data_IF_906222391608
#
_entry.id   IF_906222391608
#
_cell.length_a   1.000
_cell.length_b   1.000
_cell.length_c   1.000
_cell.angle_alpha   90.00
_cell.angle_beta   90.00
_cell.angle_gamma   90.00
#
_symmetry.space_group_name_H-M   'P 1'
#
loop_
_entity.id
_entity.type
_entity.pdbx_description
1 polymer ?
#
# COMPACT_ATOMS: atom_id res chain seq x y z
N UNK A 1 3.17 10.92 -7.86
CA UNK A 1 3.94 9.80 -8.25
C UNK A 1 2.99 9.38 -9.72
N UNK A 2 2.85 8.64 -10.60
CA UNK A 2 2.51 7.88 -11.58
C UNK A 2 3.20 6.93 -12.10
N UNK A 3 2.21 5.35 -12.12
CA UNK A 3 2.23 4.30 -12.32
C UNK A 3 1.62 3.93 -14.07
N UNK A 4 2.41 3.85 -15.29
CA UNK A 4 1.60 3.33 -16.42
C UNK A 4 2.11 2.20 -16.76
N UNK A 5 1.24 0.99 -17.20
CA UNK A 5 1.26 -0.20 -16.73
C UNK A 5 1.81 -0.27 -18.77
N UNK A 6 2.98 -0.92 -18.25
CA UNK A 6 3.43 -1.25 -20.22
C UNK A 6 3.24 -2.64 -20.56
N UNK A 7 2.43 -3.28 -19.85
CA UNK A 7 1.77 -5.11 -20.14
C UNK A 7 0.44 -4.95 -19.48
N UNK A 8 -0.52 -6.18 -20.18
CA UNK A 8 -2.00 -6.26 -19.40
C UNK A 8 -1.75 -6.88 -18.08
N UNK A 9 -0.23 -7.92 -17.50
CA UNK A 9 -0.50 -8.63 -16.75
C UNK A 9 0.12 -7.01 -15.85
N UNK A 10 0.83 -6.42 -15.78
CA UNK A 10 1.24 -5.14 -15.27
C UNK A 10 0.33 -4.32 -14.53
N UNK A 11 -1.00 -4.18 -15.43
CA UNK A 11 -2.46 -3.85 -15.90
C UNK A 11 -3.07 -4.27 -14.56
N UNK A 12 -3.62 -5.41 -14.59
CA UNK A 12 -3.82 -6.51 -13.19
C UNK A 12 -3.14 -6.08 -12.03
N UNK A 13 -2.20 -6.40 -11.99
CA UNK A 13 -1.34 -6.07 -11.05
C UNK A 13 -1.81 -4.64 -10.17
N UNK A 14 -1.77 -3.39 -10.72
CA UNK A 14 -1.94 -2.32 -10.45
C UNK A 14 -3.68 -2.33 -9.88
N UNK A 15 -4.08 -2.74 -10.35
CA UNK A 15 -5.95 -3.14 -9.66
C UNK A 15 -5.62 -3.65 -8.49
N UNK A 16 -4.66 -4.63 -8.29
CA UNK A 16 -4.47 -5.28 -6.55
C UNK A 16 -3.74 -4.36 -6.05
N UNK A 17 -2.88 -3.42 -6.51
CA UNK A 17 -2.53 -2.90 -5.93
C UNK A 17 -2.68 -1.97 -5.28
N UNK A 18 -4.33 -0.86 -6.29
CA UNK A 18 -5.15 0.03 -5.80
C UNK A 18 -5.83 -0.60 -4.88
N UNK A 19 -6.42 -1.50 -4.72
CA UNK A 19 -7.69 -2.29 -3.96
C UNK A 19 -6.69 -1.99 -2.92
N UNK A 20 -5.55 -2.83 -2.36
CA UNK A 20 -4.71 -2.59 -1.03
C UNK A 20 -4.59 -1.53 -0.49
N UNK A 21 -4.12 -0.42 -1.26
CA UNK A 21 -3.98 0.68 -0.97
C UNK A 21 -4.94 1.30 0.10
N UNK A 22 -6.06 1.49 -1.17
CA UNK A 22 -7.28 1.62 -0.86
C UNK A 22 -7.88 1.65 0.92
N UNK A 23 -7.70 -0.35 0.77
CA UNK A 23 -7.68 -0.91 1.96
C UNK A 23 -7.05 -0.62 3.25
N UNK A 24 -5.54 -0.38 3.18
CA UNK A 24 -4.74 -0.22 3.98
C UNK A 24 -4.76 0.99 4.50
N UNK A 25 -5.40 2.63 3.92
CA UNK A 25 -5.75 3.79 3.88
C UNK A 25 -6.95 3.63 4.84
N UNK A 26 -7.63 2.64 5.12
CA UNK A 26 -8.91 2.64 6.11
C UNK A 26 -8.56 1.65 7.41
N UNK A 27 -6.96 1.52 7.95
CA UNK A 27 -6.52 1.07 9.25
C UNK A 27 -6.14 1.66 9.81
N UNK A 28 -6.81 2.24 11.07
CA UNK A 28 -5.79 2.82 12.24
C UNK A 28 -4.39 2.46 12.42
N UNK A 29 -3.64 3.18 12.02
CA UNK A 29 -2.13 2.63 12.09
C UNK A 29 -1.32 4.33 12.11
N UNK A 30 -0.10 4.34 13.04
CA UNK A 30 0.89 5.45 12.88
C UNK A 30 1.59 5.45 11.57
N UNK A 31 1.66 3.94 10.40
CA UNK A 31 2.19 3.85 9.32
C UNK A 31 1.72 4.38 8.78
N UNK A 32 2.58 5.53 7.66
CA UNK A 32 1.73 5.59 6.45
C UNK A 32 2.02 5.30 5.12
N UNK A 33 0.77 5.58 4.29
CA UNK A 33 0.61 4.42 3.18
C UNK A 33 0.76 5.60 2.02
N UNK A 34 1.18 4.75 1.02
CA UNK A 34 0.28 5.82 -0.29
C UNK A 34 -0.63 6.01 -0.69
N UNK A 35 -1.48 7.34 -0.61
CA UNK A 35 -2.97 7.63 -0.95
C UNK A 35 -2.84 7.59 -2.51
N UNK A 36 -3.95 6.79 -3.14
CA UNK A 36 -4.84 6.88 -4.04
C UNK A 36 -5.03 8.47 -4.66
N UNK A 37 -4.46 9.17 -5.52
CA UNK A 37 -5.58 10.44 -5.89
C UNK A 37 -5.70 10.68 -6.87
N UNK A 38 -5.45 9.49 -8.11
CA UNK A 38 -6.11 9.75 -9.76
C UNK A 38 -6.26 7.97 -9.89
N UNK A 39 -6.97 7.48 -11.13
CA UNK A 39 -7.44 6.68 -11.60
C UNK A 39 -8.02 6.29 -12.75
N UNK A 40 -7.53 5.47 -13.75
CA UNK A 40 -7.93 5.62 -15.06
C UNK A 40 -8.93 4.42 -14.87
N UNK A 41 -9.99 4.39 -15.53
CA UNK A 41 -11.15 3.63 -15.19
C UNK A 41 -11.03 2.45 -15.95
N UNK A 42 -9.94 2.48 -16.95
CA UNK A 42 -9.34 1.17 -17.31
C UNK A 42 -8.49 1.23 -16.68
N UNK A 43 -7.77 1.31 -15.74
CA UNK A 43 -6.66 0.85 -15.19
C UNK A 43 -5.30 1.20 -16.04
N UNK A 44 -5.04 2.06 -16.97
CA UNK A 44 -4.44 2.55 -17.99
C UNK A 44 -3.31 3.57 -17.06
N UNK A 45 -3.46 3.84 -16.22
CA UNK A 45 -2.33 4.53 -14.93
C UNK A 45 -3.17 4.80 -14.14
N UNK A 46 -2.32 5.13 -12.63
CA UNK A 46 -3.14 5.76 -11.18
C UNK A 46 -1.54 6.70 -10.71
N UNK A 47 -2.52 7.26 -10.06
CA UNK A 47 -1.51 8.23 -9.13
C UNK A 47 -1.36 8.19 -7.96
N UNK A 48 -0.76 8.64 -6.94
CA UNK A 48 -0.63 8.39 -5.43
C UNK A 48 0.62 9.27 -5.09
N UNK A 49 0.13 9.83 -3.25
CA UNK A 49 1.01 10.72 -2.49
C UNK A 49 1.87 9.66 -2.30
N UNK A 50 3.50 10.60 -2.76
CA UNK A 50 4.23 9.87 -2.39
C UNK A 50 4.32 10.15 -0.54
N UNK A 51 4.83 8.57 0.27
CA UNK A 51 5.31 8.97 1.53
C UNK A 51 7.17 9.14 1.61
N UNK A 52 7.37 10.48 2.43
CA UNK A 52 8.39 10.92 2.37
C UNK A 52 9.56 10.07 3.49
N UNK A 53 10.73 9.93 3.03
CA UNK A 53 11.66 8.79 3.71
C UNK A 53 12.36 8.44 2.85
N UNK A 54 13.44 7.69 3.53
CA UNK A 54 14.08 6.67 2.91
C UNK A 54 14.52 5.46 3.35
N UNK A 55 14.74 4.31 2.06
CA UNK A 55 14.28 3.12 2.55
C UNK A 55 14.88 2.36 3.46
N UNK A 56 14.49 1.66 4.83
CA UNK A 56 15.13 1.19 6.16
C UNK A 56 16.83 0.59 5.80
N UNK A 57 16.49 0.16 4.51
CA UNK A 57 17.62 -0.83 4.12
C UNK A 57 18.99 -0.01 3.92
N UNK A 58 19.15 1.71 3.79
CA UNK A 58 19.41 2.39 3.85
C UNK A 58 20.38 3.06 4.98
N UNK A 59 19.68 2.60 6.11
CA UNK A 59 19.93 3.18 7.14
C UNK A 59 20.35 2.01 8.23
N UNK A 60 19.96 0.85 8.15
CA UNK A 60 19.22 -0.22 9.10
C UNK A 60 21.05 -0.33 9.63
N UNK A 61 21.78 -0.59 9.77
CA UNK A 61 23.89 -0.85 9.94
C UNK A 61 23.67 0.57 11.23
N UNK A 62 23.09 1.96 10.56
CA UNK A 62 23.23 2.95 11.80
C UNK A 62 22.48 3.27 12.71
N UNK A 63 21.46 2.51 12.85
CA UNK A 63 20.14 2.20 13.63
C UNK A 63 20.48 2.28 15.21
N UNK A 64 20.53 3.34 16.03
CA UNK A 64 20.76 2.96 17.62
C UNK A 64 20.42 1.90 17.68
N UNK A 65 20.12 1.00 19.11
CA UNK A 65 19.20 -0.03 19.40
C UNK A 65 18.25 0.32 19.63
N UNK A 66 17.70 1.41 20.37
CA UNK A 66 16.17 1.61 21.01
C UNK A 66 15.58 2.12 19.77
N UNK A 67 16.08 2.98 18.46
CA UNK A 67 15.58 2.96 17.49
C UNK A 67 15.10 1.54 16.30
N UNK A 68 15.82 0.53 16.22
CA UNK A 68 15.69 -0.88 15.40
C UNK A 68 14.32 -1.30 16.77
N UNK A 69 14.42 -1.17 17.74
CA UNK A 69 13.61 -1.94 19.06
C UNK A 69 11.86 -1.13 18.95
N UNK A 70 11.78 0.08 18.66
CA UNK A 70 11.29 0.64 18.28
C UNK A 70 10.43 0.62 16.66
N UNK A 71 10.91 0.03 15.81
CA UNK A 71 10.46 0.38 14.69
C UNK A 71 10.05 -1.03 14.09
N UNK A 72 10.50 -2.15 15.09
CA UNK A 72 10.01 -3.57 15.27
C UNK A 72 8.70 -3.33 15.72
N UNK A 73 8.24 -2.81 17.12
CA UNK A 73 7.03 -2.57 17.82
C UNK A 73 5.97 -2.46 16.82
N UNK A 74 6.29 -0.90 16.21
CA UNK A 74 5.12 -0.38 15.13
C UNK A 74 4.67 -1.44 14.08
N UNK A 75 6.07 -1.76 13.24
CA UNK A 75 5.86 -2.99 12.66
C UNK A 75 5.06 -4.16 13.21
N UNK A 76 4.96 -4.76 14.17
CA UNK A 76 4.35 -5.85 14.82
C UNK A 76 3.13 -5.35 14.91
N UNK A 77 2.85 -3.98 15.74
CA UNK A 77 1.56 -3.60 16.10
C UNK A 77 0.95 -3.83 14.44
N UNK A 78 0.81 -2.80 13.38
CA UNK A 78 0.54 -2.69 12.60
C UNK A 78 0.25 -4.17 11.69
N UNK A 79 1.54 -4.71 11.90
CA UNK A 79 0.76 -6.30 11.20
C UNK A 79 -0.45 -7.11 11.23
N UNK A 80 -0.19 -7.20 13.24
CA UNK A 80 -1.43 -7.80 14.21
C UNK A 80 -2.43 -7.22 13.67
N UNK A 81 -2.76 -5.59 13.29
CA UNK A 81 -4.17 -5.56 12.90
C UNK A 81 -4.51 -5.59 11.59
N UNK A 82 -3.44 -5.48 10.62
CA UNK A 82 -3.66 -5.98 8.99
C UNK A 82 -4.05 -7.17 8.83
N UNK A 83 -3.44 -7.84 9.42
CA UNK A 83 -4.12 -9.15 9.30
C UNK A 83 -5.44 -9.95 10.23
N UNK A 84 -5.72 -9.00 11.35
CA UNK A 84 -6.83 -9.34 11.77
C UNK A 84 -7.88 -8.55 11.00
N UNK A 85 -7.32 -7.61 10.55
CA UNK A 85 -8.59 -7.11 9.80
C UNK A 85 -9.15 -7.78 8.80
N UNK A 86 -10.81 -7.88 9.09
CA UNK A 86 -11.61 -8.45 7.77
C UNK A 86 -11.25 -8.16 6.65
N UNK A 87 -10.86 -8.82 5.59
CA UNK A 87 -11.13 -8.22 4.09
C UNK A 87 -12.62 -8.12 4.29
N UNK A 88 -13.12 -7.51 4.53
CA UNK A 88 -14.97 -7.37 4.56
C UNK A 88 -14.71 -6.88 2.84
N UNK A 89 -15.72 -7.76 1.89
CA UNK A 89 -15.13 -7.72 0.51
C UNK A 89 -14.57 -6.52 0.16
N UNK A 90 -13.46 -6.67 0.05
CA UNK A 90 -12.65 -5.11 -0.55
C UNK A 90 -13.37 -5.40 -1.86
N UNK A 91 -14.46 -4.49 -2.27
CA UNK A 91 -15.31 -4.51 -3.74
C UNK A 91 -14.01 -4.27 -4.60
N UNK A 92 -13.68 -5.42 -5.46
CA UNK A 92 -13.75 -5.81 -7.01
C UNK A 92 -14.74 -5.19 -7.93
N UNK A 93 -14.09 -4.19 -8.06
CA UNK A 93 -15.50 -3.80 -9.15
C UNK A 93 -16.20 -4.35 -10.01
N UNK A 94 -17.74 -4.98 -9.79
CA UNK A 94 -18.33 -6.02 -10.99
C UNK A 94 -17.98 -5.52 -12.48
N UNK A 95 -17.16 -5.37 -13.02
CA UNK A 95 -16.75 -5.67 -15.02
C UNK A 95 -16.55 -7.48 -14.89
N UNK A 96 -17.52 -7.87 -14.99
CA UNK A 96 -17.63 -8.95 -16.32
C UNK A 96 -18.95 -9.82 -15.64
N UNK A 97 -20.24 -9.35 -16.34
CA UNK A 97 -21.66 -10.12 -16.66
C UNK A 97 -22.26 -8.92 -17.56
N UNK A 98 -21.61 -8.87 -18.76
CA UNK A 98 -23.00 -9.03 -20.37
C UNK A 98 -23.18 -10.57 -20.62
#
# INVERSE_FOLDING_TARGET
MFKFPRKDKVKQGYAKEIAALKFVNTIETTITFPLVVREHPDNEYFGYQIVPGRSLQDSVDTLKPATRQMIGQVLDSFLKQFHRSKLAEANMPKHCRS
#
